data_IF_245726449987
#
_entry.id   IF_245726449987
#
_cell.length_a   1.000
_cell.length_b   1.000
_cell.length_c   1.000
_cell.angle_alpha   90.00
_cell.angle_beta   90.00
_cell.angle_gamma   90.00
#
_symmetry.space_group_name_H-M   'P 1'
#
loop_
_entity.id
_entity.type
_entity.pdbx_description
1 polymer ?
#
# COMPACT_ATOMS: atom_id res chain seq x y z
N UNK A 1 12.76 11.05 6.70
CA UNK A 1 11.53 11.27 7.52
C UNK A 1 10.48 10.38 6.58
N UNK A 2 9.69 9.60 7.82
CA UNK A 2 8.39 8.28 7.35
C UNK A 2 7.72 9.06 6.61
N UNK A 3 7.11 9.00 5.29
CA UNK A 3 6.37 9.46 4.43
C UNK A 3 4.70 8.42 4.34
N UNK A 4 5.21 7.36 4.97
CA UNK A 4 4.03 6.26 5.02
C UNK A 4 3.55 5.76 6.28
N UNK A 5 2.88 5.50 7.20
CA UNK A 5 1.89 5.23 7.97
C UNK A 5 1.47 3.68 7.32
N UNK A 6 1.45 2.43 8.32
CA UNK A 6 1.46 1.78 7.89
C UNK A 6 0.58 1.33 9.11
N UNK A 7 -0.79 0.83 9.03
CA UNK A 7 -1.75 0.24 10.01
C UNK A 7 -2.11 -1.06 10.43
N UNK A 8 -1.29 -1.77 9.56
CA UNK A 8 -0.88 -3.33 10.32
C UNK A 8 -0.41 -3.61 11.43
N UNK A 9 -0.87 -4.79 11.72
CA UNK A 9 -0.45 -5.27 13.04
C UNK A 9 0.81 -5.90 12.94
N UNK A 10 2.31 -5.29 13.02
CA UNK A 10 3.22 -5.45 12.58
C UNK A 10 4.15 -7.23 13.16
N UNK A 11 3.48 -7.47 14.19
CA UNK A 11 2.92 -9.06 14.63
C UNK A 11 3.06 -10.43 13.45
N UNK A 12 3.83 -10.76 13.08
CA UNK A 12 3.84 -12.03 11.68
C UNK A 12 2.64 -12.98 11.97
N UNK A 13 2.22 -13.05 13.59
CA UNK A 13 0.98 -14.41 13.80
C UNK A 13 -0.13 -13.42 13.73
N UNK A 14 -0.23 -12.28 12.94
CA UNK A 14 -1.53 -11.39 13.48
C UNK A 14 -1.63 -10.82 11.86
N UNK A 15 -0.66 -10.69 11.03
CA UNK A 15 -0.70 -10.43 9.71
C UNK A 15 -1.15 -11.44 8.62
N UNK A 16 -2.28 -11.34 7.95
CA UNK A 16 -2.86 -12.01 7.08
C UNK A 16 -2.81 -11.47 5.39
N UNK A 17 -1.70 -11.12 5.05
CA UNK A 17 -1.49 -10.45 3.54
C UNK A 17 -2.14 -10.08 3.14
N UNK A 18 -2.79 -8.95 3.91
CA UNK A 18 -3.37 -7.86 3.82
C UNK A 18 -2.42 -6.52 4.07
N UNK A 19 -2.54 -5.38 3.09
CA UNK A 19 -1.57 -4.20 4.31
C UNK A 19 -1.70 -3.11 3.32
N UNK A 20 -2.77 -2.06 4.63
CA UNK A 20 -3.37 -0.96 4.41
C UNK A 20 -2.84 -0.11 4.81
N UNK A 21 -2.38 1.12 4.39
CA UNK A 21 -1.32 2.20 4.43
C UNK A 21 -1.87 3.58 4.18
N UNK A 22 -1.19 4.52 4.83
CA UNK A 22 -1.91 5.77 4.00
C UNK A 22 -0.44 6.60 3.77
N UNK A 23 -0.49 7.44 2.53
CA UNK A 23 0.87 7.89 2.18
C UNK A 23 0.51 9.94 2.25
N UNK A 24 1.59 10.46 2.87
CA UNK A 24 1.55 11.85 3.49
C UNK A 24 1.11 12.77 2.25
N UNK A 25 0.26 13.59 2.27
CA UNK A 25 -0.18 14.36 1.47
C UNK A 25 -0.97 13.61 0.30
N UNK A 26 -1.36 12.68 0.55
CA UNK A 26 -2.30 11.77 -0.35
C UNK A 26 -3.94 11.11 0.52
N UNK A 27 -4.70 11.84 -0.32
CA UNK A 27 -6.49 11.00 0.01
C UNK A 27 -5.89 9.09 -0.05
N UNK A 28 -6.54 8.15 0.10
CA UNK A 28 -6.70 7.02 0.19
C UNK A 28 -6.66 6.84 -1.59
N UNK A 29 -7.44 7.04 -2.42
CA UNK A 29 -8.17 7.37 -3.06
C UNK A 29 -7.26 8.10 -4.57
N UNK A 30 -6.58 9.08 -3.87
CA UNK A 30 -5.40 9.63 -4.76
C UNK A 30 -4.25 8.60 -4.87
N UNK A 31 -3.91 7.80 -3.86
CA UNK A 31 -2.63 7.20 -3.67
C UNK A 31 -2.87 5.98 -4.51
N UNK A 32 -4.43 5.16 -4.15
CA UNK A 32 -4.51 4.12 -5.25
C UNK A 32 -4.28 4.64 -6.57
N UNK A 33 -4.60 5.96 -7.23
CA UNK A 33 -4.73 5.97 -8.38
C UNK A 33 -3.56 6.50 -8.86
N UNK A 34 -2.55 6.89 -8.19
CA UNK A 34 -0.66 7.12 -8.53
C UNK A 34 -0.43 5.90 -8.47
N UNK A 35 -0.95 4.66 -7.68
CA UNK A 35 -0.20 2.96 -8.23
C UNK A 35 -0.83 2.41 -8.87
N UNK A 36 -2.17 2.46 -9.33
CA UNK A 36 -2.54 2.35 -10.81
C UNK A 36 -1.97 2.98 -12.02
N UNK A 37 -1.81 4.42 -12.26
CA UNK A 37 -1.07 4.81 -13.38
C UNK A 37 0.39 4.16 -13.65
N UNK A 38 1.05 3.71 -12.60
CA UNK A 38 2.27 3.02 -12.49
C UNK A 38 1.78 1.24 -12.43
N UNK A 39 0.83 1.07 -13.48
CA UNK A 39 0.63 -0.35 -13.05
C UNK A 39 0.64 -1.47 -12.31
N UNK A 40 0.39 -0.41 -10.93
CA UNK A 40 -0.02 -1.62 -9.47
C UNK A 40 -1.43 -1.74 -9.25
N UNK A 41 -1.87 -3.02 -9.37
CA UNK A 41 -2.91 -2.72 -9.14
C UNK A 41 -3.42 -3.02 -7.10
N UNK A 42 -4.18 -2.27 -6.55
CA UNK A 42 -4.18 -1.61 -5.65
C UNK A 42 -5.92 -1.08 -5.21
N UNK A 43 -6.60 -1.22 -4.30
CA UNK A 43 -7.38 -0.71 -3.73
C UNK A 43 -7.91 0.06 -2.27
N UNK A 44 -9.13 0.86 -2.51
CA UNK A 44 -9.34 1.43 -1.17
C UNK A 44 -9.93 0.65 -0.31
N UNK A 45 -9.64 1.06 1.52
CA UNK A 45 -10.22 -0.22 2.35
C UNK A 45 -12.18 0.42 2.04
N UNK A 46 -12.88 -0.28 1.91
CA UNK A 46 -14.52 -0.16 2.61
C UNK A 46 -14.65 0.06 3.84
N UNK A 47 -13.98 0.85 4.59
CA UNK A 47 -13.87 1.34 6.02
C UNK A 47 -14.44 2.41 6.26
N UNK A 48 -15.00 2.68 7.70
CA UNK A 48 -15.48 4.43 7.75
C UNK A 48 -14.03 5.41 7.31
N UNK A 49 -13.11 4.74 7.85
CA UNK A 49 -11.86 5.58 7.26
C UNK A 49 -11.05 4.66 6.35
N UNK A 50 -11.02 5.57 5.26
CA UNK A 50 -10.60 4.74 4.04
C UNK A 50 -8.89 5.07 3.98
N UNK A 51 -8.83 3.69 3.51
CA UNK A 51 -7.04 3.62 3.23
C UNK A 51 -6.79 3.12 2.04
N UNK A 52 -5.23 3.01 1.89
CA UNK A 52 -5.27 2.10 0.70
C UNK A 52 -4.48 0.74 0.77
N UNK A 53 -5.28 0.11 -0.16
CA UNK A 53 -4.55 -1.71 0.52
C UNK A 53 -3.86 -1.99 -1.10
N UNK A 54 -2.96 -3.19 -0.30
CA UNK A 54 -2.06 -3.95 -0.73
C UNK A 54 -2.46 -5.28 -0.25
N UNK A 55 -2.75 -6.39 -1.40
CA UNK A 55 -2.67 -7.90 -0.98
C UNK A 55 -1.24 -8.30 -1.60
N UNK A 56 -0.39 -9.13 -1.23
CA UNK A 56 0.78 -9.63 -1.54
C UNK A 56 0.34 -10.84 -1.56
N UNK A 57 0.47 -11.98 -2.63
CA UNK A 57 0.16 -12.89 -2.42
C UNK A 57 1.71 -14.14 -3.17
N UNK A 58 1.01 -15.80 -3.28
CA UNK A 58 2.22 -16.56 -3.79
C UNK A 58 2.70 -16.19 -4.95
N UNK A 59 1.92 -15.91 -5.82
CA UNK A 59 1.97 -15.02 -7.06
C UNK A 59 3.16 -14.07 -7.50
N UNK A 60 3.23 -13.25 -5.88
CA UNK A 60 4.08 -11.95 -6.37
C UNK A 60 5.82 -12.08 -6.03
N UNK A 61 6.48 -11.38 -6.72
CA UNK A 61 8.16 -11.63 -6.07
C UNK A 61 8.29 -10.44 -5.60
N UNK A 62 9.67 -10.63 -4.55
CA UNK A 62 10.27 -9.83 -3.90
C UNK A 62 10.81 -8.36 -4.95
N UNK A 63 10.94 -8.55 -6.41
CA UNK A 63 11.01 -7.69 -6.78
C UNK A 63 10.08 -6.44 -7.10
N UNK A 64 8.69 -7.37 -7.26
CA UNK A 64 7.50 -6.69 -7.70
C UNK A 64 7.09 -5.92 -6.39
N UNK A 65 7.77 -6.51 -5.05
CA UNK A 65 7.74 -5.81 -3.47
C UNK A 65 8.56 -4.20 -3.43
N UNK A 66 9.88 -4.39 -4.10
CA UNK A 66 10.42 -3.37 -4.42
C UNK A 66 9.82 -2.18 -4.97
N UNK A 67 9.80 -2.51 -6.69
CA UNK A 67 9.04 -1.72 -7.53
C UNK A 67 8.12 -0.98 -6.85
N UNK A 68 7.07 -1.52 -5.75
CA UNK A 68 6.04 -0.82 -5.13
C UNK A 68 6.58 0.30 -4.12
N UNK A 69 7.67 -0.20 -3.50
CA UNK A 69 8.20 0.56 -2.27
C UNK A 69 8.57 1.84 -3.33
N UNK A 70 9.67 1.72 -4.34
CA UNK A 70 10.41 3.06 -5.27
C UNK A 70 8.58 3.46 -5.61
N UNK A 71 8.00 3.24 -6.12
CA UNK A 71 6.82 3.68 -6.76
C UNK A 71 5.92 4.73 -5.48
N UNK A 72 6.40 4.24 -4.29
CA UNK A 72 5.50 4.62 -2.88
C UNK A 72 6.24 6.02 -2.37
N UNK A 73 7.64 5.46 -2.52
CA UNK A 73 9.02 6.63 -2.08
C UNK A 73 8.88 7.66 -3.13
N UNK A 74 8.45 7.80 -4.49
CA UNK A 74 8.45 8.65 -5.10
C UNK A 74 7.26 9.75 -5.34
N UNK A 75 6.67 9.30 -4.27
CA UNK A 75 5.07 10.09 -3.95
C UNK A 75 5.67 11.44 -3.48
N UNK A 76 5.37 12.45 -3.40
CA UNK A 76 5.96 13.20 -2.43
C UNK A 76 4.77 14.46 -1.94
#
# INVERSE_FOLDING_TARGET
>A
MNHTTCELNRNEELSAGIVCFDVRGYAASGAVSALIDNGLVASVTPYAVPHARLTPSIVNTTAEIDYVLETIRGMD
#
